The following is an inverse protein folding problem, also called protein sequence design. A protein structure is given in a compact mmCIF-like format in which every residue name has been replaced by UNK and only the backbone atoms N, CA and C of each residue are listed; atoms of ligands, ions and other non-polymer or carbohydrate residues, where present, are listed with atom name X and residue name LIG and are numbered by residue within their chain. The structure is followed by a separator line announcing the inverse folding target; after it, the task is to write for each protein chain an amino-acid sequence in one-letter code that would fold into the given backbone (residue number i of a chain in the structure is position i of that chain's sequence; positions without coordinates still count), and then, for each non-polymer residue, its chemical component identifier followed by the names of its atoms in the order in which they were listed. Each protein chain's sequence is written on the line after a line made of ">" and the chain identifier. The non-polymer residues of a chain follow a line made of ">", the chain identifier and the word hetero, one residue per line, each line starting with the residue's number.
data_IF_639496190626
#
_entry.id   IF_639496190626
#
_cell.length_a   1.000
_cell.length_b   1.000
_cell.length_c   1.000
_cell.angle_alpha   90.00
_cell.angle_beta   90.00
_cell.angle_gamma   90.00
#
_symmetry.space_group_name_H-M   'P 1'
#
loop_
_entity.id
_entity.type
_entity.pdbx_description
1 polymer ?
#
# COMPACT_ATOMS: atom_id res chain seq x y z
N UNK A 1 0.22 -9.91 48.94
CA UNK A 1 -0.61 -10.97 47.49
C UNK A 1 -0.68 -9.89 46.81
N UNK A 2 -0.21 -9.66 45.29
CA UNK A 2 -0.47 -8.92 44.05
C UNK A 2 -1.85 -9.83 43.65
N UNK A 3 -3.12 -9.89 43.40
CA UNK A 3 -4.13 -10.16 42.86
C UNK A 3 -3.53 -9.71 41.52
N UNK A 4 -2.97 -10.26 40.28
CA UNK A 4 -3.01 -9.99 38.78
C UNK A 4 -3.59 -10.58 38.36
N UNK A 5 -4.84 -10.23 37.25
CA UNK A 5 -5.76 -10.88 36.43
C UNK A 5 -5.32 -11.66 36.20
N UNK A 6 -6.22 -12.91 36.22
CA UNK A 6 -5.88 -14.25 35.33
C UNK A 6 -5.95 -14.06 33.88
N UNK A 7 -5.65 -14.04 33.67
CA UNK A 7 -5.03 -14.09 31.62
C UNK A 7 -5.84 -15.33 31.20
N UNK A 8 -6.60 -14.67 30.27
CA UNK A 8 -7.67 -16.01 29.93
C UNK A 8 -7.78 -16.26 29.01
N UNK A 9 -6.61 -16.29 27.82
CA UNK A 9 -5.53 -16.86 27.19
C UNK A 9 -5.30 -18.32 27.92
N UNK A 10 -4.72 -18.25 28.73
CA UNK A 10 -3.75 -19.88 29.28
C UNK A 10 -5.33 -20.62 30.89
N UNK A 11 -5.97 -21.33 30.58
CA UNK A 11 -6.94 -22.26 31.03
C UNK A 11 -5.66 -22.91 31.98
N UNK A 12 -5.62 -23.30 33.34
CA UNK A 12 -4.87 -24.18 34.28
C UNK A 12 -5.68 -25.34 34.91
N UNK A 13 -5.52 -26.35 34.27
CA UNK A 13 -6.13 -27.22 35.10
C UNK A 13 -5.31 -28.03 36.31
N UNK A 14 -5.77 -28.30 37.51
CA UNK A 14 -5.20 -28.86 38.40
C UNK A 14 -6.37 -29.48 39.18
N UNK A 15 -6.47 -31.22 39.10
CA UNK A 15 -6.72 -32.02 39.48
C UNK A 15 -6.46 -32.37 41.28
N UNK A 16 -6.66 -32.01 42.34
CA UNK A 16 -5.88 -31.99 43.45
C UNK A 16 -5.46 -33.18 43.76
N UNK A 17 -5.77 -34.87 43.14
CA UNK A 17 -4.76 -35.96 43.42
C UNK A 17 -3.84 -36.15 42.37
N UNK A 18 -3.46 -34.92 41.21
CA UNK A 18 -2.14 -34.91 40.34
C UNK A 18 -0.95 -33.99 41.04
N UNK A 19 0.11 -34.93 40.96
CA UNK A 19 1.62 -34.15 41.28
C UNK A 19 2.01 -33.01 40.27
N UNK A 20 1.07 -33.16 39.29
CA UNK A 20 1.30 -32.03 37.64
C UNK A 20 0.70 -31.57 37.14
N UNK A 21 0.86 -29.90 36.97
CA UNK A 21 0.03 -29.23 36.64
C UNK A 21 0.06 -28.96 35.28
N UNK A 22 -1.50 -28.50 34.70
CA UNK A 22 -1.37 -28.98 32.80
C UNK A 22 -1.95 -27.71 32.35
N UNK A 23 -1.31 -26.95 31.74
CA UNK A 23 -1.34 -25.60 31.33
C UNK A 23 -2.08 -25.29 29.54
N UNK A 24 -3.14 -25.52 29.35
CA UNK A 24 -3.62 -25.58 27.95
C UNK A 24 -3.88 -24.07 27.35
N UNK A 25 -3.47 -23.86 26.20
CA UNK A 25 -3.88 -21.92 25.76
C UNK A 25 -4.87 -22.43 24.85
N UNK A 26 -5.48 -21.58 24.87
CA UNK A 26 -6.95 -21.10 23.90
C UNK A 26 -6.94 -19.64 23.71
N UNK A 27 -7.00 -20.32 21.81
CA UNK A 27 -6.98 -18.92 21.54
C UNK A 27 -8.48 -18.48 21.78
N UNK A 28 -8.79 -16.92 22.29
CA UNK A 28 -9.84 -16.03 22.08
C UNK A 28 -9.74 -15.10 21.24
N UNK A 29 -10.48 -14.59 20.28
CA UNK A 29 -10.61 -13.57 19.52
C UNK A 29 -10.99 -12.34 20.11
N UNK A 30 -11.32 -12.37 21.98
CA UNK A 30 -11.07 -11.35 22.80
C UNK A 30 -9.61 -11.17 23.24
N UNK A 31 -8.75 -10.05 22.66
CA UNK A 31 -7.76 -9.82 23.55
C UNK A 31 -7.77 -9.39 24.81
N UNK A 32 -6.81 -9.34 26.02
CA UNK A 32 -7.24 -8.75 27.50
C UNK A 32 -7.94 -7.73 27.23
N UNK A 33 -8.67 -7.17 28.11
CA UNK A 33 -9.67 -6.02 28.23
C UNK A 33 -8.78 -4.53 28.37
N UNK A 34 -7.75 -4.78 28.76
CA UNK A 34 -6.79 -4.21 29.39
C UNK A 34 -5.99 -3.80 27.96
N UNK A 35 -6.03 -4.27 26.76
CA UNK A 35 -5.43 -4.11 25.33
C UNK A 35 -6.18 -3.79 24.65
N UNK A 36 -7.52 -3.75 24.64
CA UNK A 36 -8.21 -3.35 23.46
C UNK A 36 -8.44 -1.92 22.93
N UNK A 37 -7.90 -1.61 22.24
CA UNK A 37 -8.04 -0.04 21.54
C UNK A 37 -8.88 0.19 21.13
N UNK A 38 -10.15 -0.55 21.32
CA UNK A 38 -11.61 0.24 20.84
C UNK A 38 -12.39 0.19 21.46
N UNK A 39 -12.09 -0.30 22.60
CA UNK A 39 -13.16 -0.26 23.96
C UNK A 39 -12.85 1.13 24.88
N UNK A 40 -11.62 1.46 24.72
CA UNK A 40 -10.60 2.95 25.33
C UNK A 40 -11.09 3.18 24.57
N UNK A 41 -11.77 4.05 23.39
CA UNK A 41 -12.14 4.62 22.76
C UNK A 41 -13.76 4.94 22.88
N UNK A 42 -14.05 4.13 23.34
CA UNK A 42 -15.90 4.28 23.50
C UNK A 42 -15.93 4.83 24.99
N UNK A 43 -15.20 4.83 26.61
CA UNK A 43 -15.02 5.37 27.30
C UNK A 43 -14.86 6.93 27.78
N UNK A 44 -13.90 7.42 27.12
CA UNK A 44 -12.63 8.22 26.75
C UNK A 44 -13.59 9.19 26.72
N UNK A 45 -15.02 9.71 26.72
CA UNK A 45 -14.73 11.57 26.25
C UNK A 45 -13.53 11.99 25.92
N UNK A 46 -13.00 12.96 25.21
CA UNK A 46 -11.83 13.54 24.74
C UNK A 46 -11.55 14.71 26.26
N UNK A 47 -10.82 14.46 26.95
CA UNK A 47 -10.98 15.57 27.73
C UNK A 47 -10.10 17.04 27.09
N UNK A 48 -11.68 18.25 26.71
CA UNK A 48 -10.93 19.43 26.53
C UNK A 48 -10.01 19.85 27.81
N UNK A 49 -8.91 19.32 28.00
CA UNK A 49 -7.97 20.08 28.49
C UNK A 49 -7.54 21.72 28.31
N UNK A 50 -8.35 22.45 28.73
CA UNK A 50 -7.86 24.27 28.98
C UNK A 50 -6.17 24.16 28.78
N UNK A 51 -5.75 24.18 27.79
CA UNK A 51 -4.42 24.45 27.78
C UNK A 51 -3.78 25.36 26.14
N UNK A 52 -3.63 26.89 26.40
CA UNK A 52 -3.07 27.43 25.27
C UNK A 52 -1.75 26.57 24.79
N UNK A 53 -1.72 25.81 23.94
CA UNK A 53 -0.80 25.34 23.40
C UNK A 53 -1.20 25.29 21.89
N UNK A 54 -0.29 26.02 21.24
CA UNK A 54 -0.09 26.83 19.96
C UNK A 54 -1.07 26.22 18.66
N UNK A 55 -2.02 26.65 18.11
CA UNK A 55 -2.61 26.44 17.04
C UNK A 55 -2.12 26.16 16.20
N UNK A 56 -1.45 25.03 15.96
CA UNK A 56 -0.94 24.79 14.43
C UNK A 56 -2.72 24.72 14.19
N UNK A 57 -3.42 25.67 13.37
CA UNK A 57 -4.83 25.69 12.50
C UNK A 57 -3.98 24.93 11.95
N UNK A 58 -5.63 23.62 11.63
CA UNK A 58 -5.74 22.85 10.24
C UNK A 58 -6.43 23.88 10.24
N UNK A 59 -5.36 24.70 9.03
CA UNK A 59 -6.35 25.31 7.87
C UNK A 59 -7.22 24.31 7.35
N UNK A 60 -8.57 24.25 7.08
CA UNK A 60 -8.77 23.56 6.32
C UNK A 60 -9.01 24.86 4.93
N UNK A 61 -7.80 24.83 3.94
CA UNK A 61 -7.48 25.61 2.63
C UNK A 61 -8.39 24.40 2.06
N UNK A 62 -9.50 25.32 1.92
CA UNK A 62 -10.04 25.34 0.51
C UNK A 62 -9.45 24.53 -0.44
N UNK A 63 -9.56 23.19 -0.97
CA UNK A 63 -8.58 22.48 -2.02
C UNK A 63 -9.75 23.00 -3.09
N UNK A 64 -9.48 24.12 -3.76
CA UNK A 64 -10.67 24.20 -4.85
C UNK A 64 -9.79 25.61 -6.17
N UNK A 65 -8.40 24.96 -6.19
CA UNK A 65 -7.36 25.20 -7.52
C UNK A 65 -6.48 23.91 -7.60
N UNK A 66 -6.89 22.92 -7.82
CA UNK A 66 -5.56 21.94 -7.75
C UNK A 66 -5.17 22.38 -9.20
N UNK A 67 -4.51 22.82 -9.67
CA UNK A 67 -3.18 23.02 -10.86
C UNK A 67 -3.17 21.82 -11.79
N UNK A 68 -3.84 22.20 -13.07
CA UNK A 68 -4.18 20.54 -13.54
C UNK A 68 -2.74 20.14 -13.86
N UNK A 69 -1.64 21.06 -13.94
CA UNK A 69 -0.48 20.09 -14.60
C UNK A 69 0.03 19.88 -12.90
N UNK A 70 -0.51 20.58 -12.09
CA UNK A 70 0.24 19.16 -11.15
C UNK A 70 -0.32 18.15 -11.05
N UNK A 71 -1.79 17.84 -11.16
CA UNK A 71 -2.16 17.04 -10.96
C UNK A 71 -1.32 15.52 -12.12
N UNK A 72 -1.39 16.40 -13.55
CA UNK A 72 -0.33 15.59 -14.73
C UNK A 72 0.87 15.04 -14.20
N UNK A 73 1.57 16.08 -13.68
CA UNK A 73 2.79 15.21 -12.79
C UNK A 73 2.50 14.61 -12.02
N UNK A 74 2.13 14.62 -11.10
CA UNK A 74 1.62 13.23 -10.05
C UNK A 74 1.23 11.88 -10.64
N UNK A 75 0.66 12.25 -11.55
CA UNK A 75 0.41 10.80 -12.04
C UNK A 75 1.64 10.28 -13.09
N UNK A 76 1.93 11.46 -13.87
CA UNK A 76 3.24 10.76 -14.18
C UNK A 76 4.63 9.91 -13.32
N UNK A 77 4.81 10.73 -12.22
CA UNK A 77 5.64 10.30 -11.04
C UNK A 77 4.76 8.33 -10.78
N UNK A 78 3.81 8.87 -10.52
CA UNK A 78 3.24 7.36 -9.97
C UNK A 78 3.61 6.58 -10.90
N UNK A 79 3.20 6.54 -12.52
CA UNK A 79 3.46 5.75 -13.06
C UNK A 79 5.51 5.28 -13.77
N UNK A 80 6.02 6.32 -13.49
CA UNK A 80 7.51 5.84 -13.37
C UNK A 80 7.53 5.05 -12.27
N UNK A 81 7.09 5.29 -11.28
CA UNK A 81 6.98 4.83 -9.46
C UNK A 81 7.09 3.46 -9.72
N UNK A 82 5.63 3.04 -10.84
CA UNK A 82 5.13 1.79 -10.33
C UNK A 82 6.24 1.02 -11.71
N UNK A 83 6.34 1.08 -12.61
CA UNK A 83 7.84 0.37 -13.62
C UNK A 83 9.48 0.20 -12.69
N UNK A 84 9.69 1.32 -12.06
CA UNK A 84 10.72 1.20 -10.88
C UNK A 84 10.38 -0.13 -10.02
N UNK A 85 9.13 -0.28 -9.24
CA UNK A 85 8.87 -1.55 -8.67
C UNK A 85 8.42 -2.84 -9.63
N UNK A 86 8.31 -2.55 -10.79
CA UNK A 86 8.05 -3.79 -11.72
C UNK A 86 9.70 -4.38 -11.50
N UNK A 87 9.99 -3.57 -12.12
CA UNK A 87 12.15 -3.53 -12.18
C UNK A 87 12.79 -4.58 -10.99
N UNK A 88 12.24 -3.77 -9.65
CA UNK A 88 12.86 -4.49 -8.64
C UNK A 88 12.22 -5.64 -8.19
N UNK A 89 11.01 -6.00 -8.87
CA UNK A 89 10.16 -6.71 -8.72
C UNK A 89 10.89 -8.19 -9.54
N UNK A 90 11.27 -7.70 -11.02
CA UNK A 90 11.49 -8.41 -12.18
C UNK A 90 10.00 -8.67 -12.30
N UNK A 91 9.28 -8.58 -12.39
CA UNK A 91 8.03 -8.83 -13.10
C UNK A 91 7.04 -7.52 -13.51
N UNK A 92 6.73 -7.70 -14.59
CA UNK A 92 6.62 -8.90 -15.37
C UNK A 92 8.13 -9.23 -16.37
N UNK A 93 8.46 -10.21 -16.63
CA UNK A 93 9.71 -10.72 -17.18
C UNK A 93 9.95 -9.51 -18.47
N UNK A 94 9.10 -9.45 -18.98
CA UNK A 94 9.71 -8.03 -20.11
C UNK A 94 9.92 -7.23 -20.11
N UNK A 95 9.74 -6.51 -18.51
CA UNK A 95 10.24 -5.10 -18.57
C UNK A 95 11.85 -4.89 -18.31
N UNK A 96 12.34 -5.73 -17.20
CA UNK A 96 13.73 -5.77 -17.63
C UNK A 96 14.57 -6.44 -19.18
N UNK A 97 13.47 -7.38 -19.68
CA UNK A 97 14.25 -7.51 -21.00
C UNK A 97 13.99 -6.21 -21.71
N UNK A 98 12.81 -5.41 -22.03
CA UNK A 98 12.55 -3.91 -22.70
C UNK A 98 13.63 -3.13 -22.18
N UNK A 99 14.12 -2.99 -21.14
CA UNK A 99 15.16 -1.63 -20.49
C UNK A 99 16.12 -2.19 -21.38
N UNK A 100 17.14 -3.80 -20.87
CA UNK A 100 17.99 -4.21 -21.68
C UNK A 100 18.13 -3.50 -22.90
N UNK A 101 17.34 -3.95 -23.33
CA UNK A 101 17.31 -3.98 -25.11
C UNK A 101 17.30 -2.70 -25.53
N UNK A 102 16.38 -1.40 -24.91
CA UNK A 102 16.64 -0.33 -24.77
C UNK A 102 17.68 0.29 -24.63
N UNK A 103 18.46 -0.10 -23.88
CA UNK A 103 19.98 0.60 -23.15
C UNK A 103 20.88 -0.05 -24.22
N UNK A 104 20.69 -1.19 -25.02
CA UNK A 104 21.40 -1.88 -25.93
C UNK A 104 21.67 -0.55 -27.18
N UNK A 105 20.46 -0.14 -27.50
CA UNK A 105 20.39 0.44 -28.64
C UNK A 105 20.89 2.08 -28.57
N UNK A 106 20.88 2.93 -26.98
CA UNK A 106 21.26 3.40 -27.10
C UNK A 106 21.25 4.88 -26.37
N UNK A 107 19.31 4.13 -25.70
CA UNK A 107 18.68 4.68 -24.76
C UNK A 107 19.16 4.40 -23.16
N UNK A 108 18.93 6.10 -22.72
CA UNK A 108 19.54 5.94 -21.00
C UNK A 108 17.98 5.36 -20.34
N UNK A 109 18.93 5.05 -19.15
CA UNK A 109 17.89 4.24 -18.33
C UNK A 109 16.40 4.91 -17.78
N UNK A 110 16.62 6.42 -17.80
CA UNK A 110 15.55 7.45 -17.54
C UNK A 110 14.73 7.17 -18.49
N UNK A 111 15.51 7.35 -19.65
CA UNK A 111 14.14 7.68 -21.06
C UNK A 111 13.47 6.30 -21.31
N UNK A 112 14.36 5.16 -21.09
CA UNK A 112 13.78 3.73 -21.79
C UNK A 112 12.50 3.95 -20.16
N UNK A 113 12.97 4.31 -19.10
CA UNK A 113 11.73 3.70 -17.81
C UNK A 113 10.70 4.98 -18.64
N UNK A 114 10.60 6.16 -18.96
CA UNK A 114 9.43 7.11 -19.19
C UNK A 114 9.01 6.89 -20.26
N UNK A 115 9.81 6.03 -21.13
CA UNK A 115 8.92 5.44 -22.69
C UNK A 115 7.79 4.01 -22.13
N UNK A 116 8.53 3.09 -21.03
CA UNK A 116 8.01 2.03 -20.15
C UNK A 116 6.35 2.70 -19.79
N UNK A 117 6.80 3.76 -19.01
CA UNK A 117 5.69 4.78 -18.15
C UNK A 117 4.74 5.19 -18.91
N UNK A 118 4.87 5.64 -20.09
CA UNK A 118 3.83 5.82 -21.26
C UNK A 118 3.00 4.91 -21.93
N UNK A 119 3.65 3.46 -21.73
CA UNK A 119 2.66 2.52 -22.14
C UNK A 119 2.09 2.26 -21.43
N UNK A 120 2.67 1.96 -20.17
CA UNK A 120 1.35 1.63 -18.97
C UNK A 120 0.44 3.06 -18.72
N UNK A 121 0.46 4.03 -19.14
CA UNK A 121 -0.59 5.20 -19.27
C UNK A 121 -1.68 4.59 -20.07
N UNK A 122 -0.89 4.50 -21.06
CA UNK A 122 -1.65 4.08 -22.36
C UNK A 122 -2.81 2.46 -21.93
N UNK A 123 -2.06 1.78 -21.28
CA UNK A 123 -2.55 0.52 -21.46
C UNK A 123 -4.08 0.92 -20.05
N UNK A 124 -3.78 1.47 -18.88
CA UNK A 124 -4.39 2.38 -17.71
C UNK A 124 -5.92 2.48 -18.77
N UNK A 125 -5.09 3.84 -19.51
CA UNK A 125 -6.15 4.29 -20.50
C UNK A 125 -6.98 3.41 -21.00
N UNK A 126 -6.82 2.48 -21.86
CA UNK A 126 -7.79 1.92 -22.08
C UNK A 126 -8.58 0.60 -21.45
N UNK A 127 -7.88 0.35 -19.99
CA UNK A 127 -8.71 -0.29 -19.32
C UNK A 127 -9.62 0.73 -18.69
N UNK A 128 -9.84 2.17 -18.51
CA UNK A 128 -10.32 2.87 -17.93
C UNK A 128 -11.48 3.16 -19.08
N UNK A 129 -11.59 3.35 -20.22
CA UNK A 129 -12.23 3.30 -21.48
C UNK A 129 -13.10 1.95 -21.53
N UNK A 130 -12.23 1.31 -21.81
CA UNK A 130 -13.42 -0.32 -21.57
C UNK A 130 -14.25 -1.30 -20.59
N UNK A 131 -14.06 0.12 -19.95
CA UNK A 131 -14.51 -0.48 -18.30
C UNK A 131 -13.99 -1.87 -17.57
N UNK A 132 -13.26 -2.40 -17.79
CA UNK A 132 -12.62 -3.63 -17.35
C UNK A 132 -11.15 -3.97 -17.07
N UNK A 133 -10.90 -5.33 -16.69
CA UNK A 133 -9.81 -5.58 -16.27
C UNK A 133 -8.48 -4.80 -17.04
N UNK A 134 -7.20 -4.85 -16.41
CA UNK A 134 -5.97 -4.69 -16.62
C UNK A 134 -5.70 -5.56 -17.71
N UNK A 135 -5.44 -5.37 -19.07
CA UNK A 135 -4.64 -6.77 -19.90
C UNK A 135 -3.86 -6.34 -20.07
N UNK A 136 -2.49 -7.81 -19.37
CA UNK A 136 -1.38 -7.99 -19.18
C UNK A 136 -0.39 -8.43 -20.35
N UNK A 137 -1.42 -9.40 -21.22
CA UNK A 137 -1.07 -9.83 -22.37
C UNK A 137 -0.60 -8.56 -23.35
N UNK A 138 -1.98 -7.51 -23.40
CA UNK A 138 -1.47 -6.31 -24.18
C UNK A 138 -0.35 -5.01 -23.98
N UNK A 139 -0.21 -4.78 -22.86
CA UNK A 139 0.80 -4.23 -21.81
C UNK A 139 2.12 -5.11 -22.59
N UNK A 140 2.36 -6.38 -21.63
CA UNK A 140 3.63 -6.66 -22.71
C UNK A 140 3.72 -7.01 -23.63
N UNK A 141 2.81 -7.06 -25.01
CA UNK A 141 3.30 -6.90 -26.30
C UNK A 141 3.66 -5.40 -26.64
N UNK A 142 2.79 -4.43 -26.04
CA UNK A 142 3.36 -3.06 -26.38
C UNK A 142 4.73 -2.15 -25.72
N UNK A 143 5.38 -3.24 -24.41
CA UNK A 143 6.47 -2.67 -24.06
C UNK A 143 7.42 -3.60 -24.65
N UNK A 144 7.44 -4.57 -25.68
CA UNK A 144 8.07 -5.48 -26.64
C UNK A 144 8.27 -4.79 -27.46
N UNK A 145 7.67 -3.73 -28.05
CA UNK A 145 7.26 -2.91 -29.21
C UNK A 145 8.06 -1.35 -29.06
N UNK A 146 8.58 -1.06 -27.79
CA UNK A 146 9.21 0.24 -27.73
C UNK A 146 10.17 -0.17 -28.19
N UNK A 147 11.32 1.39 -29.41
CA UNK A 147 11.03 2.17 -29.26
C UNK A 147 9.71 3.41 -29.83
N UNK A 148 9.12 1.77 -30.13
CA UNK A 148 7.68 2.88 -31.04
C UNK A 148 6.52 2.98 -29.81
N UNK A 149 6.27 3.97 -29.61
CA UNK A 149 4.96 4.17 -28.33
C UNK A 149 3.41 4.07 -29.04
N UNK A 150 2.67 2.95 -28.28
CA UNK A 150 1.39 3.39 -28.79
C UNK A 150 0.52 4.51 -28.83
N UNK A 151 -0.22 4.47 -30.14
CA UNK A 151 -1.16 5.94 -30.67
C UNK A 151 -1.64 6.76 -29.46
N UNK A 152 -1.31 7.53 -28.63
CA UNK A 152 -2.02 8.29 -27.16
C UNK A 152 -3.64 8.47 -28.37
N UNK A 153 -5.16 7.93 -27.46
CA UNK A 153 -6.14 8.15 -27.61
C UNK A 153 -6.77 9.86 -28.04
#
# INVERSE_FOLDING_TARGET
>A
MTDKPRDLRYQVSADRSSASRKVRYVETNQGDVDDCMLCQLDEGGVPLSDTPAPAKQVERANTDVIDAEAEDQLVENELIQAIENQLSAQQPAAVQAVLNKLTLVGHTREEAVQMMAQVLAWQVSEMLKADGPFDMAAYEHALRALPQLPEAP
#
